data_IF_905643551912
#
_entry.id   IF_905643551912
#
_cell.length_a   1.000
_cell.length_b   1.000
_cell.length_c   1.000
_cell.angle_alpha   90.00
_cell.angle_beta   90.00
_cell.angle_gamma   90.00
#
_symmetry.space_group_name_H-M   'P 1'
#
loop_
_entity.id
_entity.type
_entity.pdbx_description
1 polymer ?
#
# COMPACT_ATOMS: atom_id res chain seq x y z
N UNK A 1 -2.15 -9.71 -21.23
CA UNK A 1 -0.58 -9.21 -20.90
C UNK A 1 0.14 -10.42 -22.60
N UNK A 2 -0.53 -11.45 -22.52
CA UNK A 2 -0.49 -12.76 -23.58
C UNK A 2 0.09 -11.51 -25.07
N UNK A 3 -1.15 -10.84 -25.08
CA UNK A 3 -1.80 -10.02 -26.73
C UNK A 3 -0.19 -9.04 -26.71
N UNK A 4 -0.47 -8.32 -25.12
CA UNK A 4 1.49 -7.54 -24.93
C UNK A 4 2.26 -7.81 -25.28
N UNK A 5 2.22 -9.21 -25.12
CA UNK A 5 3.89 -9.74 -25.38
C UNK A 5 4.30 -10.28 -26.84
N UNK A 6 2.93 -10.77 -27.10
CA UNK A 6 3.22 -10.53 -28.95
C UNK A 6 3.32 -9.68 -29.13
N UNK A 7 2.67 -8.41 -29.15
CA UNK A 7 3.41 -7.29 -29.26
C UNK A 7 4.57 -6.67 -28.96
N UNK A 8 5.06 -7.23 -28.34
CA UNK A 8 6.80 -6.82 -27.28
C UNK A 8 6.98 -6.36 -26.62
N UNK A 9 5.83 -6.18 -25.66
CA UNK A 9 5.83 -5.36 -24.26
C UNK A 9 6.45 -6.67 -23.25
N UNK A 10 7.28 -5.88 -22.65
CA UNK A 10 7.82 -6.97 -21.25
C UNK A 10 7.43 -6.60 -20.18
N UNK A 11 7.20 -6.01 -20.24
CA UNK A 11 6.72 -5.35 -18.38
C UNK A 11 5.23 -5.02 -18.32
N UNK A 12 4.61 -5.09 -16.96
CA UNK A 12 3.21 -4.57 -16.47
C UNK A 12 3.50 -4.18 -15.11
N UNK A 13 2.94 -3.03 -15.04
CA UNK A 13 2.61 -2.51 -13.72
C UNK A 13 2.05 -3.27 -12.79
N UNK A 14 2.32 -3.45 -11.95
CA UNK A 14 1.21 -4.03 -10.45
C UNK A 14 0.63 -2.83 -9.60
N UNK A 15 -0.97 -2.83 -9.60
CA UNK A 15 -1.44 -1.78 -8.22
C UNK A 15 -2.28 -2.38 -7.95
N UNK A 16 -2.38 -2.52 -6.57
CA UNK A 16 -3.44 -3.26 -6.00
C UNK A 16 -4.56 -2.70 -5.83
N UNK A 17 -5.01 -1.47 -6.29
CA UNK A 17 -6.41 -1.59 -6.01
C UNK A 17 -6.79 -1.45 -7.87
N UNK A 18 -5.93 -1.83 -8.27
CA UNK A 18 -6.56 -2.91 -9.47
C UNK A 18 -6.93 -4.35 -9.56
N UNK A 19 -6.92 -4.69 -8.40
CA UNK A 19 -7.18 -6.42 -8.07
C UNK A 19 -6.09 -7.23 -7.46
N UNK A 20 -5.71 -7.56 -6.19
CA UNK A 20 -4.72 -8.14 -5.95
C UNK A 20 -4.55 -9.68 -6.24
N UNK A 21 -5.89 -10.40 -6.85
CA UNK A 21 -5.69 -11.26 -7.64
C UNK A 21 -4.74 -10.96 -8.72
N UNK A 22 -5.54 -10.15 -9.65
CA UNK A 22 -4.58 -10.33 -11.06
C UNK A 22 -3.53 -9.98 -11.02
N UNK A 23 -3.12 -8.86 -9.59
CA UNK A 23 -1.01 -9.04 -9.65
C UNK A 23 -0.37 -10.51 -9.08
N UNK A 24 -1.29 -11.33 -8.63
CA UNK A 24 -0.88 -12.49 -8.47
C UNK A 24 -0.91 -13.31 -9.66
N UNK A 25 -1.71 -13.66 -10.49
CA UNK A 25 -2.14 -14.19 -12.21
C UNK A 25 -1.05 -13.14 -13.22
N UNK A 26 -0.76 -12.25 -12.86
CA UNK A 26 0.09 -11.39 -13.60
C UNK A 26 1.78 -12.16 -12.98
N UNK A 27 2.22 -11.52 -11.91
CA UNK A 27 3.38 -12.35 -11.84
C UNK A 27 3.62 -14.17 -11.60
N UNK A 28 2.39 -14.80 -11.95
CA UNK A 28 2.68 -16.30 -12.15
C UNK A 28 2.99 -15.90 -13.88
N UNK A 29 2.33 -15.48 -14.77
CA UNK A 29 2.04 -15.28 -15.82
C UNK A 29 3.93 -15.08 -16.16
N UNK A 30 3.80 -14.01 -15.75
CA UNK A 30 6.15 -13.44 -15.75
C UNK A 30 6.76 -14.29 -15.64
N UNK A 31 6.88 -15.21 -14.46
CA UNK A 31 7.24 -16.33 -14.24
C UNK A 31 7.35 -17.51 -15.29
N UNK A 32 6.21 -17.46 -15.37
CA UNK A 32 5.99 -18.98 -16.51
C UNK A 32 6.65 -18.79 -17.94
N UNK A 33 6.58 -17.36 -18.09
CA UNK A 33 7.30 -16.76 -19.67
C UNK A 33 8.59 -16.67 -19.69
N UNK A 34 9.15 -16.39 -18.34
CA UNK A 34 10.84 -16.54 -18.25
C UNK A 34 10.91 -18.08 -18.12
N UNK A 35 10.62 -18.72 -17.81
CA UNK A 35 11.22 -20.09 -17.51
C UNK A 35 11.40 -20.58 -19.12
N UNK A 36 10.93 -19.91 -20.67
CA UNK A 36 11.01 -20.16 -21.62
C UNK A 36 11.97 -19.55 -22.28
N UNK A 37 12.82 -19.01 -21.55
CA UNK A 37 13.91 -17.74 -21.92
C UNK A 37 14.13 -17.04 -22.90
N UNK A 38 13.21 -17.34 -23.72
CA UNK A 38 13.26 -16.42 -25.12
C UNK A 38 13.48 -14.64 -24.94
N UNK A 39 12.79 -14.25 -23.47
CA UNK A 39 12.69 -12.51 -23.65
C UNK A 39 12.51 -13.15 -22.00
N UNK A 40 12.92 -11.57 -21.42
CA UNK A 40 12.78 -11.42 -19.65
C UNK A 40 11.54 -10.43 -19.81
N UNK A 41 10.65 -10.97 -18.78
CA UNK A 41 9.71 -10.16 -18.66
C UNK A 41 9.55 -9.85 -17.07
N UNK A 42 8.91 -8.43 -16.76
CA UNK A 42 8.87 -8.31 -15.59
C UNK A 42 7.62 -6.95 -15.02
N UNK A 43 7.86 -7.17 -13.46
CA UNK A 43 6.52 -6.21 -12.70
C UNK A 43 6.86 -5.67 -12.32
N UNK A 44 6.17 -4.24 -12.70
CA UNK A 44 7.20 -3.15 -11.60
C UNK A 44 5.79 -2.62 -10.30
N UNK A 45 5.82 -1.86 -9.58
CA UNK A 45 5.12 -1.90 -8.29
C UNK A 45 4.94 -0.36 -8.74
N UNK A 46 3.67 0.19 -8.15
CA UNK A 46 2.47 1.70 -8.16
C UNK A 46 1.45 1.68 -7.41
N UNK A 47 2.33 2.60 -6.39
CA UNK A 47 1.00 2.34 -4.99
C UNK A 47 -0.16 3.85 -5.33
N UNK A 48 -0.02 4.70 -5.97
CA UNK A 48 -0.67 6.10 -6.18
C UNK A 48 -0.97 6.69 -5.20
N UNK A 49 -1.76 7.40 -5.02
CA UNK A 49 -1.89 7.96 -3.75
C UNK A 49 -2.57 7.49 -2.74
N UNK A 50 -1.88 6.48 -2.48
CA UNK A 50 -2.67 5.45 -1.03
C UNK A 50 -2.74 6.80 0.38
N UNK A 51 -4.33 6.22 0.90
CA UNK A 51 -4.02 6.75 2.30
C UNK A 51 -3.17 6.33 3.05
N UNK A 52 -2.27 6.59 4.50
CA UNK A 52 -1.77 5.60 5.26
C UNK A 52 -2.81 4.76 6.29
N UNK A 53 -2.61 3.58 6.76
CA UNK A 53 -2.71 2.76 7.66
C UNK A 53 -3.32 1.62 6.39
N UNK A 54 -4.75 1.36 6.28
CA UNK A 54 -5.41 -0.10 5.25
C UNK A 54 -4.79 -0.11 4.02
N UNK A 55 -5.06 1.29 3.07
CA UNK A 55 -4.26 1.33 2.01
C UNK A 55 -3.17 1.16 1.36
N UNK A 56 -1.96 1.63 2.40
CA UNK A 56 -0.40 1.26 2.34
C UNK A 56 -0.07 0.30 2.90
N UNK A 57 -0.83 -0.24 3.86
CA UNK A 57 -0.11 -1.59 4.70
C UNK A 57 -0.73 -3.06 3.79
N UNK A 58 -1.74 -2.62 2.88
CA UNK A 58 -2.26 -3.95 1.84
C UNK A 58 -1.26 -3.69 1.27
N UNK A 59 -1.20 -2.74 0.07
CA UNK A 59 -0.33 -2.33 -0.92
C UNK A 59 0.86 -2.68 -0.98
N UNK A 60 1.66 -2.33 0.19
CA UNK A 60 3.13 -2.81 0.50
C UNK A 60 3.25 -4.75 1.12
N UNK A 61 2.63 -4.94 1.55
CA UNK A 61 1.99 -6.46 1.67
C UNK A 61 2.19 -7.26 0.64
N UNK A 62 1.22 -6.81 -0.44
CA UNK A 62 0.94 -7.10 -1.99
C UNK A 62 2.39 -7.13 -2.74
N UNK A 63 2.95 -5.77 -2.76
CA UNK A 63 4.26 -5.31 -3.62
C UNK A 63 5.49 -6.38 -2.41
N UNK A 64 5.15 -6.90 -1.24
CA UNK A 64 6.40 -8.08 -0.69
C UNK A 64 5.79 -9.36 -1.12
N UNK A 65 4.48 -9.66 -1.42
CA UNK A 65 4.31 -10.80 -1.61
C UNK A 65 4.48 -11.01 -3.59
N UNK A 66 4.11 -10.28 -3.94
CA UNK A 66 4.25 -10.19 -5.75
C UNK A 66 6.00 -10.45 -5.73
N UNK A 67 6.67 -10.12 -4.52
CA UNK A 67 8.33 -10.46 -5.10
C UNK A 67 8.98 -8.91 -5.20
N UNK A 68 8.31 -7.75 -5.53
CA UNK A 68 8.53 -6.28 -5.64
C UNK A 68 9.64 -6.00 -4.81
N UNK A 69 10.69 -5.28 -5.05
CA UNK A 69 11.73 -4.51 -4.70
C UNK A 69 11.74 -2.87 -4.61
N UNK A 70 10.60 -2.56 -5.67
CA UNK A 70 10.88 -1.11 -5.69
C UNK A 70 8.95 -1.08 -5.48
N UNK A 71 8.76 0.48 -5.87
CA UNK A 71 7.17 1.04 -5.92
C UNK A 71 7.18 2.20 -5.70
N UNK A 72 6.73 2.88 -6.79
CA UNK A 72 6.72 4.17 -7.15
C UNK A 72 5.46 4.72 -6.27
N UNK A 73 5.60 5.92 -5.61
CA UNK A 73 4.65 6.12 -4.51
C UNK A 73 4.72 7.63 -4.37
N UNK A 74 3.38 8.45 -4.22
CA UNK A 74 3.58 9.37 -3.64
C UNK A 74 2.54 10.16 -2.72
N UNK A 75 1.56 9.10 -2.43
CA UNK A 75 0.79 9.53 -1.39
C UNK A 75 1.09 10.00 0.22
N UNK A 76 2.34 9.78 0.29
CA UNK A 76 3.24 10.72 1.40
C UNK A 76 3.06 12.12 1.43
N UNK A 77 3.45 12.66 -0.23
CA UNK A 77 3.24 14.20 -0.52
C UNK A 77 2.77 14.54 -0.21
N UNK A 78 0.84 14.30 -0.37
CA UNK A 78 -0.38 14.60 0.01
C UNK A 78 -0.95 14.56 1.23
N UNK A 79 -0.40 13.24 1.33
CA UNK A 79 -1.27 13.29 2.74
C UNK A 79 -0.24 13.40 3.84
N UNK A 80 -0.21 14.02 4.82
CA UNK A 80 -0.03 14.68 6.51
C UNK A 80 -0.14 12.97 7.24
N UNK A 81 1.03 12.03 6.99
CA UNK A 81 1.00 11.23 8.10
C UNK A 81 0.02 10.42 7.99
N UNK A 82 -0.76 10.45 9.29
CA UNK A 82 -1.97 9.99 9.76
C UNK A 82 -2.88 10.74 10.26
N UNK A 83 -2.85 12.16 10.44
CA UNK A 83 -3.30 13.76 10.89
C UNK A 83 -5.09 13.10 10.34
N UNK A 84 -5.42 12.57 9.42
CA UNK A 84 -6.71 11.76 9.42
C UNK A 84 -7.40 11.04 10.66
N UNK A 85 -6.44 10.44 11.52
CA UNK A 85 -6.83 9.62 12.58
C UNK A 85 -7.02 10.17 13.86
N UNK A 86 -7.51 9.22 14.58
CA UNK A 86 -7.72 9.46 16.61
C UNK A 86 -6.60 9.21 16.57
N UNK A 87 -6.14 10.11 17.26
CA UNK A 87 -4.81 9.85 18.98
C UNK A 87 -4.71 8.15 19.60
N UNK A 88 -5.34 7.83 19.46
CA UNK A 88 -5.71 6.30 19.86
C UNK A 88 -5.32 5.20 18.96
N UNK A 89 -5.84 5.73 17.58
CA UNK A 89 -5.50 5.26 15.99
C UNK A 89 -3.81 5.53 15.86
N UNK A 90 -3.63 6.22 16.05
CA UNK A 90 -2.38 6.46 15.62
C UNK A 90 -1.24 5.98 16.64
N UNK A 91 -1.71 6.20 17.51
CA UNK A 91 -1.13 5.33 18.90
C UNK A 91 -0.80 3.45 18.37
N UNK A 92 -2.07 3.04 18.19
CA UNK A 92 -1.78 1.81 18.12
C UNK A 92 -1.20 1.24 16.75
N UNK A 93 -0.91 2.30 15.68
CA UNK A 93 -0.34 2.09 14.32
C UNK A 93 0.74 1.95 14.56
N UNK A 94 1.34 2.82 15.08
CA UNK A 94 2.73 3.24 15.37
C UNK A 94 3.29 1.94 16.37
N UNK A 95 2.34 1.51 17.36
CA UNK A 95 2.97 0.38 18.28
C UNK A 95 2.75 -0.99 17.52
N UNK A 96 2.04 -0.97 16.59
CA UNK A 96 1.93 -2.37 15.62
C UNK A 96 2.80 -2.51 14.60
N UNK A 97 3.18 -1.29 13.86
CA UNK A 97 3.99 -1.25 13.22
C UNK A 97 4.99 -0.14 13.24
N UNK A 98 6.20 -0.96 14.02
CA UNK A 98 7.00 0.17 14.80
C UNK A 98 8.37 0.15 13.55
N UNK A 99 8.56 -0.58 12.81
CA UNK A 99 9.46 -0.78 11.60
C UNK A 99 8.78 -0.11 10.57
N UNK A 100 7.35 0.22 10.12
CA UNK A 100 7.03 1.00 9.26
C UNK A 100 6.44 2.33 9.41
N UNK A 101 5.86 2.70 10.51
CA UNK A 101 5.35 4.18 11.15
C UNK A 101 6.51 4.81 12.19
N UNK A 102 6.92 6.11 12.10
CA UNK A 102 7.50 6.86 12.92
C UNK A 102 6.57 8.00 13.79
N UNK A 103 6.45 7.98 15.05
CA UNK A 103 5.93 9.39 15.58
C UNK A 103 6.59 10.85 14.71
N UNK A 104 5.68 11.79 14.51
CA UNK A 104 5.94 12.67 13.95
C UNK A 104 5.06 13.76 14.75
N UNK A 105 5.39 14.39 15.62
CA UNK A 105 4.85 16.34 16.09
C UNK A 105 3.85 15.34 16.78
N UNK A 106 2.55 15.45 17.40
CA UNK A 106 1.33 14.58 17.61
C UNK A 106 0.59 13.71 16.94
N UNK A 107 1.35 13.36 15.99
CA UNK A 107 1.15 12.68 14.69
C UNK A 107 1.70 11.22 14.24
N UNK A 108 1.70 10.77 13.53
CA UNK A 108 2.79 9.80 13.16
C UNK A 108 2.63 9.58 11.72
N UNK A 109 3.69 8.74 10.77
CA UNK A 109 4.53 8.99 9.64
C UNK A 109 4.93 7.68 9.13
N UNK A 110 5.17 7.37 7.50
CA UNK A 110 5.74 6.81 6.99
C UNK A 110 7.48 6.49 7.36
N UNK A 111 8.17 5.75 8.10
CA UNK A 111 9.39 5.45 8.14
C UNK A 111 9.97 5.16 7.31
N UNK A 112 10.46 6.25 6.54
CA UNK A 112 11.50 5.96 5.12
C UNK A 112 12.95 6.37 5.50
N UNK A 113 13.67 5.55 5.32
CA UNK A 113 14.94 5.64 5.46
C UNK A 113 15.55 5.14 4.02
N UNK A 114 17.04 6.35 3.70
CA UNK A 114 17.52 6.21 2.57
C UNK A 114 16.79 6.13 0.99
N UNK A 115 15.46 6.10 1.16
CA UNK A 115 14.29 5.81 0.25
C UNK A 115 13.90 4.33 0.08
N UNK A 116 14.11 3.78 1.42
CA UNK A 116 13.34 2.30 1.96
C UNK A 116 12.18 2.03 3.10
N UNK A 117 11.37 1.50 2.93
CA UNK A 117 10.61 1.19 3.62
C UNK A 117 10.58 -0.42 4.80
N UNK A 118 10.77 -0.27 5.75
CA UNK A 118 10.57 -1.68 6.36
C UNK A 118 9.27 -2.35 6.25
N UNK A 119 9.02 -3.07 5.83
CA UNK A 119 7.74 -3.84 5.95
C UNK A 119 7.32 -4.97 6.79
N UNK A 120 8.71 -5.19 7.23
CA UNK A 120 8.61 -6.84 8.15
C UNK A 120 7.60 -7.03 9.04
N UNK A 121 7.03 -5.73 9.55
CA UNK A 121 5.82 -5.79 10.50
C UNK A 121 4.30 -5.63 9.57
N UNK A 122 4.36 -6.00 8.40
CA UNK A 122 2.99 -6.15 7.59
C UNK A 122 2.85 -7.81 7.41
N UNK A 123 3.76 -8.16 7.83
CA UNK A 123 3.48 -9.82 7.96
C UNK A 123 2.74 -10.56 9.11
N UNK A 124 1.60 -10.41 9.35
CA UNK A 124 0.60 -10.73 10.30
C UNK A 124 -0.81 -10.66 9.88
N UNK A 125 -1.95 -11.36 10.34
CA UNK A 125 -3.48 -11.49 9.73
C UNK A 125 -3.77 -10.04 9.30
N UNK A 126 -5.09 -9.96 8.89
CA UNK A 126 -5.61 -8.91 8.20
C UNK A 126 -4.77 -8.70 6.73
N UNK A 127 -4.36 -9.33 6.48
CA UNK A 127 -3.27 -8.60 4.82
C UNK A 127 -2.70 -7.22 5.36
N UNK A 128 -1.80 -7.39 7.09
CA UNK A 128 -0.55 -6.33 7.25
C UNK A 128 -1.79 -5.36 7.97
N UNK A 129 -3.37 -5.12 7.99
CA UNK A 129 -4.18 -4.22 8.63
C UNK A 129 -4.79 -4.88 9.92
N UNK A 130 -4.92 -4.78 10.96
CA UNK A 130 -5.23 -5.41 12.24
C UNK A 130 -6.10 -3.98 13.11
N UNK A 131 -5.74 -3.06 12.61
CA UNK A 131 -6.80 -2.14 13.59
C UNK A 131 -8.55 -2.01 12.91
N UNK A 132 -8.90 -1.68 14.54
CA UNK A 132 -10.51 -1.21 13.66
C UNK A 132 -10.65 -0.05 14.23
N UNK A 133 -11.51 0.43 13.38
CA UNK A 133 -11.56 2.12 13.45
C UNK A 133 -11.87 2.45 14.50
N UNK A 134 -11.54 4.00 15.15
CA UNK A 134 -12.11 4.65 16.26
C UNK A 134 -13.61 5.37 16.01
N UNK A 135 -14.48 4.44 16.00
CA UNK A 135 -16.20 4.51 15.72
C UNK A 135 -16.21 5.82 16.42
N UNK A 136 -16.01 5.86 17.68
CA UNK A 136 -16.53 7.28 18.52
C UNK A 136 -15.52 9.05 17.60
N UNK A 137 -15.28 8.54 16.84
CA UNK A 137 -14.01 9.44 16.24
C UNK A 137 -14.45 10.09 15.07
N UNK A 138 -15.66 8.94 14.91
CA UNK A 138 -15.85 9.09 13.17
C UNK A 138 -17.69 10.22 13.31
N UNK A 139 -17.92 10.69 12.01
CA UNK A 139 -19.03 11.30 12.19
C UNK A 139 -20.12 10.49 11.45
N UNK A 140 -20.96 10.06 12.22
CA UNK A 140 -22.17 8.78 11.66
C UNK A 140 -23.04 9.21 10.08
N UNK A 141 -23.14 9.07 9.21
CA UNK A 141 -23.08 9.37 7.80
C UNK A 141 -24.32 9.90 7.99
N UNK A 142 -25.44 9.68 8.59
CA UNK A 142 -26.78 10.73 8.59
C UNK A 142 -26.30 11.93 9.08
N UNK A 143 -25.84 12.21 10.19
CA UNK A 143 -25.42 13.03 10.70
C UNK A 143 -24.14 13.98 9.88
N UNK A 144 -23.23 13.48 9.17
CA UNK A 144 -22.04 14.04 8.19
C UNK A 144 -23.10 15.04 7.26
N UNK A 145 -22.68 16.52 7.51
CA UNK A 145 -22.96 17.19 6.49
C UNK A 145 -21.40 18.25 5.79
N UNK A 146 -21.73 18.39 4.10
CA UNK A 146 -20.69 19.14 3.38
C UNK A 146 -19.74 20.73 4.01
N UNK A 147 -20.70 21.05 5.05
CA UNK A 147 -20.18 22.08 6.11
C UNK A 147 -19.24 21.60 6.84
N UNK A 148 -18.81 20.18 7.05
CA UNK A 148 -18.12 19.79 8.26
C UNK A 148 -16.82 19.53 7.45
N UNK A 149 -16.43 19.89 6.09
CA UNK A 149 -15.04 19.82 5.86
C UNK A 149 -14.50 20.95 5.75
N UNK A 150 -15.05 22.03 6.02
CA UNK A 150 -14.55 23.40 6.64
C UNK A 150 -13.79 23.63 8.24
N UNK A 151 -14.16 22.59 8.75
CA UNK A 151 -14.24 22.08 10.48
C UNK A 151 -12.45 21.75 10.95
#
# INVERSE_FOLDING_TARGET
>A
FNMAADYGYRGVSFKNCKGAIKGLLNKMLVDSLNVSGEREFFLTGEDLMNTSVVPVQQDLAMASILGLSHVERNGHHYCHGLDHLSKNEIDDCIARHPNLYEPFGESGRLKIQDGFLDVSSLHTQGFGSVMEPDFDFMTPLGEWRFEDLEG
#
